data_IF_934770661711
#
_entry.id   IF_934770661711
#
_cell.length_a   1.000
_cell.length_b   1.000
_cell.length_c   1.000
_cell.angle_alpha   90.00
_cell.angle_beta   90.00
_cell.angle_gamma   90.00
#
_symmetry.space_group_name_H-M   'P 1'
#
loop_
_entity.id
_entity.type
_entity.pdbx_description
1 polymer ?
#
# COMPACT_ATOMS: atom_id res chain seq x y z
N UNK A 1 23.21 -5.36 2.15
CA UNK A 1 21.85 -5.36 3.00
C UNK A 1 20.82 -4.84 1.57
N UNK A 2 20.16 -4.61 0.81
CA UNK A 2 19.14 -3.86 -0.12
C UNK A 2 19.04 -5.73 -0.82
N UNK A 3 20.04 -6.25 -1.59
CA UNK A 3 20.16 -7.21 -1.87
C UNK A 3 20.01 -8.49 -1.17
N UNK A 4 19.88 -8.35 0.28
CA UNK A 4 19.31 -9.06 0.77
C UNK A 4 17.98 -9.43 1.03
N UNK A 5 17.39 -7.96 1.65
CA UNK A 5 16.00 -7.68 1.49
C UNK A 5 14.98 -8.14 0.28
N UNK A 6 15.63 -7.88 -0.74
CA UNK A 6 14.91 -7.78 -1.86
C UNK A 6 14.92 -9.38 -2.56
N UNK A 7 16.18 -9.97 -2.09
CA UNK A 7 16.35 -11.78 -2.65
C UNK A 7 15.91 -12.58 -1.94
N UNK A 8 16.09 -12.00 -0.40
CA UNK A 8 16.01 -13.37 0.72
C UNK A 8 14.66 -13.22 1.25
N UNK A 9 13.21 -12.01 1.18
CA UNK A 9 11.83 -11.81 1.88
C UNK A 9 11.19 -12.52 0.72
N UNK A 10 11.00 -12.33 -0.42
CA UNK A 10 10.00 -12.66 -1.22
C UNK A 10 10.45 -13.18 -2.34
N UNK A 11 9.67 -14.61 -2.04
CA UNK A 11 9.84 -15.27 -3.19
C UNK A 11 8.59 -15.41 -4.34
N UNK A 12 7.58 -14.09 -3.94
CA UNK A 12 6.63 -14.00 -5.23
C UNK A 12 6.94 -12.15 -5.53
N UNK A 13 7.44 -11.90 -6.44
CA UNK A 13 7.59 -10.62 -7.10
C UNK A 13 6.36 -9.73 -6.97
N UNK A 14 5.05 -10.06 -7.30
CA UNK A 14 3.71 -9.48 -7.15
C UNK A 14 3.57 -8.55 -6.67
N UNK A 15 4.23 -9.35 -4.84
CA UNK A 15 3.88 -8.85 -3.60
C UNK A 15 3.92 -6.87 -3.57
N UNK A 16 5.30 -6.95 -4.72
CA UNK A 16 5.65 -5.52 -4.25
C UNK A 16 4.46 -4.68 -4.96
N UNK A 17 3.15 -4.69 -5.66
CA UNK A 17 2.20 -3.88 -5.82
C UNK A 17 1.31 -3.99 -4.37
N UNK A 18 0.98 -4.69 -3.95
CA UNK A 18 0.22 -4.88 -2.88
C UNK A 18 0.40 -4.20 -1.37
N UNK A 19 2.40 -4.15 -1.14
CA UNK A 19 3.13 -3.08 -0.55
C UNK A 19 2.71 -1.76 -0.40
N UNK A 20 3.09 -1.48 -2.10
CA UNK A 20 2.82 -0.04 -2.28
C UNK A 20 1.73 0.74 -2.71
N UNK A 21 0.63 -0.55 -2.92
CA UNK A 21 -0.87 -0.13 -2.38
C UNK A 21 -1.16 -0.18 -0.72
N UNK A 22 -0.57 -1.00 -0.29
CA UNK A 22 -0.78 -0.50 1.29
C UNK A 22 -0.49 0.55 1.90
N UNK A 23 0.81 1.13 1.80
CA UNK A 23 1.45 2.39 2.42
C UNK A 23 1.04 3.67 1.57
N UNK A 24 0.47 3.30 0.08
CA UNK A 24 -0.93 4.42 -0.40
C UNK A 24 -2.30 4.45 0.39
N UNK A 25 -2.76 3.58 0.56
CA UNK A 25 -4.24 3.56 1.58
C UNK A 25 -3.78 3.82 3.18
N UNK A 26 -2.22 3.65 3.89
CA UNK A 26 -2.13 4.22 5.24
C UNK A 26 -1.50 6.17 4.84
N UNK A 27 -1.50 6.04 4.05
CA UNK A 27 -1.26 7.27 3.58
C UNK A 27 -2.61 8.31 3.46
N UNK A 28 -3.51 7.57 2.83
CA UNK A 28 -4.82 8.34 2.77
C UNK A 28 -5.43 8.75 4.32
N UNK A 29 -5.04 7.50 4.95
CA UNK A 29 -5.64 7.42 6.35
C UNK A 29 -5.00 8.23 7.37
N UNK A 30 -4.01 8.41 7.22
CA UNK A 30 -3.03 9.29 7.76
C UNK A 30 -3.84 10.81 7.72
N UNK A 31 -3.81 11.33 6.17
CA UNK A 31 -4.63 12.57 5.94
C UNK A 31 -5.94 12.47 6.24
N UNK A 32 -7.07 11.62 6.41
CA UNK A 32 -8.21 11.53 6.57
C UNK A 32 -8.50 11.40 8.36
N UNK A 33 -7.69 11.60 9.43
CA UNK A 33 -7.41 11.82 10.09
C UNK A 33 -6.96 13.23 10.60
N UNK A 34 -6.26 13.67 10.06
CA UNK A 34 -5.81 15.44 10.02
C UNK A 34 -6.92 16.04 9.19
N UNK A 35 -7.90 15.79 8.51
CA UNK A 35 -9.03 16.57 7.61
C UNK A 35 -10.34 16.40 9.09
N UNK A 36 -10.02 15.67 9.90
CA UNK A 36 -11.03 15.62 10.87
C UNK A 36 -10.63 16.06 12.44
N UNK A 37 -9.21 16.26 12.35
CA UNK A 37 -9.17 17.31 13.41
C UNK A 37 -8.50 18.55 13.44
N UNK A 38 -9.34 19.09 11.87
CA UNK A 38 -9.67 20.50 11.84
C UNK A 38 -7.84 21.84 11.25
N UNK A 39 -6.55 20.67 10.89
CA UNK A 39 -5.55 21.31 10.44
C UNK A 39 -5.89 21.96 9.07
N UNK A 40 -5.19 22.66 8.82
CA UNK A 40 -4.81 23.39 7.32
C UNK A 40 -4.23 22.47 6.45
N UNK A 41 -5.33 21.94 5.50
CA UNK A 41 -4.26 20.87 4.33
C UNK A 41 -4.13 21.54 2.79
N UNK A 42 -3.16 21.17 2.38
CA UNK A 42 -3.26 21.38 1.24
C UNK A 42 -4.08 20.70 -0.12
N UNK A 43 -4.58 21.85 -0.66
CA UNK A 43 -5.63 21.07 -1.60
C UNK A 43 -6.89 19.99 -0.57
N UNK A 44 -7.31 20.82 0.24
CA UNK A 44 -8.60 19.85 0.88
C UNK A 44 -9.45 19.04 0.09
N UNK A 45 -10.12 19.82 -0.83
CA UNK A 45 -11.03 19.25 -1.62
C UNK A 45 -10.65 18.02 -2.46
N UNK A 46 -9.13 17.83 -3.07
CA UNK A 46 -8.75 16.97 -3.89
C UNK A 46 -9.05 15.50 -2.59
N UNK A 47 -9.75 14.21 -3.60
CA UNK A 47 -10.58 12.95 -3.13
C UNK A 47 -9.53 12.25 -3.07
N UNK A 48 -9.66 11.40 -1.89
CA UNK A 48 -8.79 10.54 -1.26
C UNK A 48 -8.97 8.67 -1.96
N UNK A 49 -7.28 8.94 -2.74
CA UNK A 49 -7.71 7.93 -4.08
C UNK A 49 -6.33 7.07 -4.07
N UNK A 50 -6.49 6.03 -4.90
CA UNK A 50 -5.21 5.29 -4.68
C UNK A 50 -5.28 5.54 -6.68
N UNK A 51 -4.18 5.62 -7.49
CA UNK A 51 -4.39 5.84 -9.20
C UNK A 51 -3.19 4.62 -9.47
N UNK A 52 -3.19 3.92 -10.31
CA UNK A 52 -2.53 3.26 -11.02
C UNK A 52 -2.32 3.43 -12.32
N UNK A 53 -1.19 3.70 -12.88
CA UNK A 53 -1.24 3.76 -14.50
C UNK A 53 -0.13 2.82 -14.65
N UNK A 54 -0.58 2.20 -15.93
CA UNK A 54 0.57 0.86 -16.43
C UNK A 54 0.59 1.98 -18.46
N UNK A 55 1.81 1.41 -18.22
CA UNK A 55 2.14 1.91 -20.28
C UNK A 55 3.64 0.79 -20.50
N UNK A 56 2.85 -0.38 -21.03
CA UNK A 56 3.37 -1.57 -21.71
C UNK A 56 4.64 -1.07 -22.99
N UNK A 57 4.58 -0.18 -23.49
CA UNK A 57 5.58 0.41 -24.24
C UNK A 57 6.57 0.77 -23.60
N UNK A 58 6.82 1.96 -22.74
CA UNK A 58 7.18 2.38 -21.93
C UNK A 58 8.44 1.41 -20.38
N UNK A 59 7.43 0.19 -20.35
CA UNK A 59 7.88 -0.79 -19.62
C UNK A 59 7.34 -0.36 -18.30
N UNK A 60 6.52 0.97 -18.03
CA UNK A 60 6.37 1.48 -16.85
C UNK A 60 5.40 1.41 -16.11
N UNK A 61 5.82 0.82 -14.40
CA UNK A 61 3.96 1.54 -13.59
C UNK A 61 3.98 2.43 -12.87
N UNK A 62 3.60 3.24 -12.64
CA UNK A 62 3.10 4.39 -11.31
C UNK A 62 1.65 4.42 -10.54
N UNK A 63 1.99 4.40 -9.41
CA UNK A 63 1.09 3.96 -8.30
C UNK A 63 1.46 5.42 -7.41
N UNK A 64 0.20 6.21 -7.51
CA UNK A 64 0.10 7.09 -6.64
C UNK A 64 -1.33 7.62 -5.91
N UNK A 65 -1.16 7.88 -4.89
CA UNK A 65 -1.77 8.24 -3.81
C UNK A 65 -2.03 9.87 -3.40
N UNK A 66 -3.14 10.46 -3.03
CA UNK A 66 -3.82 11.52 -2.76
C UNK A 66 -3.18 12.15 -1.70
N UNK A 67 -2.51 10.83 -0.41
CA UNK A 67 -2.56 11.02 0.72
C UNK A 67 -1.99 12.09 1.56
N UNK A 68 -1.17 11.81 2.21
CA UNK A 68 -0.54 12.86 3.20
C UNK A 68 1.07 13.43 3.12
N UNK A 69 1.91 12.79 2.06
CA UNK A 69 2.97 12.85 1.59
C UNK A 69 4.15 12.56 2.46
N UNK A 70 5.01 13.31 1.72
CA UNK A 70 6.21 13.40 2.76
C UNK A 70 6.73 14.82 2.61
N UNK A 71 7.43 15.48 4.13
CA UNK A 71 8.23 16.32 3.81
C UNK A 71 9.86 16.26 3.22
N UNK A 72 10.56 17.17 2.61
CA UNK A 72 12.24 16.28 2.45
C UNK A 72 12.75 15.88 3.63
N UNK A 73 12.74 15.87 5.00
CA UNK A 73 13.12 15.09 5.99
C UNK A 73 12.28 13.84 6.14
N UNK A 74 11.16 13.93 6.14
CA UNK A 74 10.29 12.51 6.03
C UNK A 74 10.84 11.27 4.97
N UNK A 75 11.33 12.16 3.54
CA UNK A 75 11.92 11.76 2.81
C UNK A 75 12.93 10.79 2.76
N UNK A 76 13.98 11.41 3.55
CA UNK A 76 15.17 11.21 3.83
C UNK A 76 14.98 10.33 4.44
N UNK A 77 14.40 10.46 5.87
CA UNK A 77 14.13 9.49 6.96
C UNK A 77 13.91 8.00 6.57
N UNK A 78 12.26 8.00 5.58
CA UNK A 78 11.87 6.91 5.26
C UNK A 78 12.51 6.16 4.25
N UNK A 79 13.06 6.77 3.22
CA UNK A 79 13.69 6.11 2.12
C UNK A 79 15.06 6.48 2.01
N UNK A 80 15.82 7.10 2.43
CA UNK A 80 17.32 7.46 2.36
C UNK A 80 18.26 6.54 3.47
N UNK A 81 17.68 6.29 4.11
CA UNK A 81 18.24 4.96 5.43
C UNK A 81 17.53 3.41 5.04
N UNK A 82 18.34 2.66 4.60
CA UNK A 82 17.21 1.19 5.17
C UNK A 82 17.76 0.68 6.54
N UNK A 83 18.57 1.56 7.07
CA UNK A 83 18.48 1.38 8.91
C UNK A 83 17.76 2.22 9.84
N UNK A 84 16.51 2.23 9.41
CA UNK A 84 15.73 2.80 10.11
C UNK A 84 15.52 1.87 11.68
N UNK A 85 15.43 2.23 12.69
CA UNK A 85 15.70 1.53 13.91
C UNK A 85 14.68 -0.21 14.11
N UNK A 86 13.95 0.33 12.89
CA UNK A 86 13.22 -1.29 12.58
C UNK A 86 13.54 -2.07 12.02
N UNK A 87 14.04 -1.53 10.36
CA UNK A 87 15.21 -2.38 9.60
C UNK A 87 16.07 -3.17 10.32
N UNK A 88 16.78 -2.73 11.28
CA UNK A 88 18.00 -3.28 12.07
C UNK A 88 17.59 -4.81 12.88
N UNK A 89 16.17 -4.01 13.64
CA UNK A 89 15.69 -5.15 14.44
C UNK A 89 14.98 -6.15 13.43
N UNK A 90 14.70 -5.95 12.58
CA UNK A 90 14.06 -6.86 11.47
C UNK A 90 15.19 -7.91 10.56
N UNK A 91 16.80 -7.13 10.45
CA UNK A 91 17.83 -7.66 10.23
C UNK A 91 18.60 -9.09 11.60
N UNK A 92 18.33 -8.37 12.54
CA UNK A 92 18.52 -9.17 13.60
C UNK A 92 17.86 -10.38 13.66
N UNK A 93 16.79 -10.77 13.77
CA UNK A 93 15.76 -11.77 13.90
C UNK A 93 15.40 -12.81 12.94
N UNK A 94 16.04 -12.16 11.54
CA UNK A 94 16.43 -12.58 10.19
C UNK A 94 17.93 -13.53 10.62
N UNK A 95 18.68 -12.87 10.57
CA UNK A 95 20.15 -13.64 11.06
C UNK A 95 20.06 -14.52 12.02
N UNK A 96 19.60 -14.34 13.12
CA UNK A 96 19.06 -15.24 14.11
C UNK A 96 18.20 -16.74 13.75
N UNK A 97 17.54 -16.41 12.73
CA UNK A 97 17.20 -17.70 11.94
C UNK A 97 15.58 -18.37 12.71
N UNK A 98 15.04 -17.47 13.68
CA UNK A 98 13.84 -17.48 14.46
C UNK A 98 12.68 -17.45 13.95
N UNK A 99 12.67 -16.83 12.70
CA UNK A 99 11.08 -17.00 11.70
C UNK A 99 11.81 -16.75 10.07
N UNK A 100 10.88 -17.80 9.47
CA UNK A 100 11.06 -17.40 8.07
C UNK A 100 10.34 -16.25 8.11
N UNK A 101 10.37 -15.20 7.27
CA UNK A 101 10.11 -13.39 7.21
C UNK A 101 8.70 -13.50 6.47
N UNK A 102 7.75 -13.24 7.15
CA UNK A 102 6.39 -13.31 6.35
C UNK A 102 5.95 -11.98 6.56
N UNK A 103 4.97 -11.95 5.26
CA UNK A 103 4.40 -10.31 4.79
C UNK A 103 3.98 -9.59 5.73
N UNK A 104 3.29 -9.66 6.93
CA UNK A 104 3.31 -9.52 7.97
C UNK A 104 4.41 -8.46 9.17
N UNK A 105 5.35 -9.23 9.02
CA UNK A 105 6.94 -8.67 9.30
C UNK A 105 7.52 -7.66 8.84
N UNK A 106 7.17 -7.52 7.46
CA UNK A 106 7.65 -6.53 6.28
C UNK A 106 6.87 -5.25 6.33
N UNK A 107 5.75 -5.07 7.01
CA UNK A 107 5.08 -4.09 6.67
C UNK A 107 5.29 -3.46 8.28
N UNK A 108 5.51 -4.32 9.45
CA UNK A 108 5.65 -3.83 11.11
C UNK A 108 6.81 -2.75 10.75
N UNK A 109 7.81 -3.58 9.71
CA UNK A 109 9.52 -2.73 9.95
C UNK A 109 9.21 -1.78 8.59
N UNK A 110 8.51 -0.90 8.03
CA UNK A 110 8.56 -0.69 6.81
C UNK A 110 9.19 -0.46 6.08
N UNK A 111 10.01 -1.76 5.92
CA UNK A 111 10.67 -2.76 4.72
C UNK A 111 9.77 -2.85 3.36
N UNK A 112 8.55 -2.55 3.07
CA UNK A 112 7.41 -2.87 2.18
C UNK A 112 7.85 -2.14 1.06
N UNK A 113 8.56 -0.88 0.68
CA UNK A 113 8.81 0.65 -0.17
C UNK A 113 9.87 -0.47 -1.20
N UNK A 114 11.01 -1.04 -0.68
CA UNK A 114 11.79 -1.31 -1.27
C UNK A 114 11.91 -2.88 -1.85
N UNK A 115 10.31 -3.64 -1.78
CA UNK A 115 10.06 -4.76 -2.49
C UNK A 115 9.93 -4.44 -4.24
N UNK A 116 9.86 -2.92 -4.11
CA UNK A 116 9.68 -1.98 -5.57
C UNK A 116 10.91 -2.64 -6.64
N UNK A 117 12.46 -2.57 -5.16
CA UNK A 117 13.45 -2.59 -6.99
C UNK A 117 14.01 -4.15 -7.43
N UNK A 118 12.55 -5.39 -6.55
CA UNK A 118 12.94 -6.63 -7.23
C UNK A 118 12.77 -6.07 -8.84
N UNK A 119 11.68 -5.43 -8.77
CA UNK A 119 11.12 -5.64 -10.44
C UNK A 119 11.32 -4.58 -11.12
N UNK A 120 12.33 -3.33 -10.66
CA UNK A 120 12.69 -2.08 -10.70
C UNK A 120 14.21 -1.91 -11.34
N UNK A 121 14.26 -1.34 -13.20
CA UNK A 121 15.76 -0.24 -13.03
C UNK A 121 15.93 0.58 -12.33
N UNK A 122 14.64 1.27 -12.47
CA UNK A 122 14.89 2.99 -11.64
C UNK A 122 13.63 3.09 -10.73
N UNK A 123 13.92 3.70 -9.50
CA UNK A 123 12.43 4.13 -9.33
C UNK A 123 12.46 5.66 -8.94
N UNK A 124 11.73 6.52 -8.56
CA UNK A 124 11.35 7.52 -8.69
C UNK A 124 10.20 8.43 -7.97
N UNK A 125 10.25 8.66 -6.44
CA UNK A 125 8.79 8.91 -5.84
C UNK A 125 9.64 10.78 -5.48
N UNK A 126 7.85 11.19 -6.28
CA UNK A 126 7.66 12.41 -5.98
C UNK A 126 6.34 12.62 -5.13
N UNK A 127 6.80 13.59 -3.89
CA UNK A 127 6.28 13.73 -2.84
C UNK A 127 5.91 15.06 -2.41
N UNK A 128 4.38 15.42 -1.63
CA UNK A 128 4.73 16.81 -1.03
C UNK A 128 3.74 16.26 -0.55
N UNK A 129 4.11 16.83 1.24
CA UNK A 129 3.30 17.12 2.22
C UNK A 129 2.09 17.96 2.12
N UNK A 130 1.26 17.11 3.18
CA UNK A 130 0.00 17.92 3.24
C UNK A 130 0.09 19.25 4.13
N UNK A 131 0.98 19.41 4.99
CA UNK A 131 1.12 20.70 5.83
C UNK A 131 2.30 21.31 5.31
N UNK A 132 2.15 22.59 5.11
CA UNK A 132 3.14 23.50 4.60
C UNK A 132 4.43 23.77 3.91
N UNK A 133 4.79 22.83 3.28
CA UNK A 133 5.80 23.22 2.38
C UNK A 133 5.77 23.23 1.32
N UNK A 134 5.68 24.50 0.10
CA UNK A 134 5.17 24.78 -0.83
C UNK A 134 5.88 23.95 -2.12
N UNK A 135 6.84 23.19 -1.67
CA UNK A 135 7.34 22.62 -2.93
C UNK A 135 7.63 21.29 -2.51
N UNK A 136 7.03 20.42 -3.75
CA UNK A 136 7.66 18.65 -3.14
C UNK A 136 8.75 18.25 -3.52
N UNK A 137 9.28 17.43 -3.39
CA UNK A 137 10.48 16.57 -3.81
C UNK A 137 10.60 15.57 -4.11
N UNK A 138 11.70 15.25 -5.05
CA UNK A 138 11.38 13.89 -6.08
C UNK A 138 12.66 13.13 -5.25
N UNK A 139 12.36 12.10 -4.76
CA UNK A 139 13.88 10.96 -4.54
C UNK A 139 14.04 9.61 -6.06
N UNK A 140 15.34 9.67 -6.30
CA UNK A 140 15.51 8.99 -7.17
C UNK A 140 16.78 7.86 -6.99
N UNK A 141 16.22 6.38 -7.64
CA UNK A 141 17.36 5.65 -7.13
C UNK A 141 17.19 4.48 -7.85
N UNK A 142 18.53 3.82 -8.64
CA UNK A 142 19.02 2.56 -9.33
C UNK A 142 18.71 1.37 -8.47
N UNK A 143 18.51 1.21 -6.91
CA UNK A 143 18.95 0.41 -6.39
C UNK A 143 20.59 -0.02 -6.07
N UNK A 144 21.30 0.60 -6.09
CA UNK A 144 22.30 0.38 -5.73
C UNK A 144 23.45 1.01 -4.46
N UNK A 145 22.31 1.57 -3.85
CA UNK A 145 22.46 1.87 -2.55
C UNK A 145 22.80 3.77 -2.16
N UNK A 146 22.62 3.88 -3.53
CA UNK A 146 22.64 5.34 -3.37
C UNK A 146 21.30 6.34 -3.85
N UNK A 147 21.15 7.48 -3.56
CA UNK A 147 19.67 8.20 -4.22
C UNK A 147 20.41 9.42 -4.42
N UNK A 148 19.38 10.17 -5.32
CA UNK A 148 19.42 11.63 -5.11
C UNK A 148 17.99 12.27 -5.00
N UNK A 149 18.36 13.36 -4.67
CA UNK A 149 16.59 14.25 -4.12
C UNK A 149 17.41 15.56 -4.77
N UNK A 150 15.50 15.93 -5.16
CA UNK A 150 15.63 17.35 -6.17
C UNK A 150 14.36 18.17 -5.62
N UNK A 151 14.21 19.40 -5.53
CA UNK A 151 13.00 20.00 -5.53
C UNK A 151 12.06 19.73 -6.85
N UNK A 152 10.79 19.78 -6.35
CA UNK A 152 10.00 19.76 -7.67
C UNK A 152 8.39 20.62 -7.09
N UNK A 153 8.74 21.59 -7.88
CA UNK A 153 8.00 22.61 -8.42
C UNK A 153 7.01 22.21 -8.67
N UNK A 154 4.78 22.96 -8.56
CA UNK A 154 4.28 22.78 -8.91
C UNK A 154 3.75 20.64 -8.64
N UNK A 155 4.01 20.11 -7.29
CA UNK A 155 3.94 18.59 -7.51
C UNK A 155 2.48 18.92 -5.88
N UNK A 156 1.45 17.78 -6.44
CA UNK A 156 0.17 17.70 -6.01
C UNK A 156 0.68 17.28 -4.60
N UNK A 157 -0.05 17.49 -3.43
CA UNK A 157 -0.13 16.60 -2.27
C UNK A 157 -0.36 15.17 -3.10
N UNK A 158 0.40 14.50 -1.63
CA UNK A 158 0.75 13.12 -2.23
C UNK A 158 1.68 12.28 -2.18
N UNK A 159 1.91 11.38 -2.40
CA UNK A 159 2.80 10.50 -3.20
C UNK A 159 2.73 9.29 -4.41
N UNK A 160 3.69 10.02 -5.72
CA UNK A 160 3.75 9.22 -6.78
C UNK A 160 5.09 8.57 -6.92
N UNK A 161 4.74 6.98 -7.07
CA UNK A 161 5.77 6.42 -7.17
C UNK A 161 5.92 5.79 -8.70
N UNK A 162 7.06 6.15 -9.23
CA UNK A 162 7.03 5.96 -10.84
C UNK A 162 8.28 4.73 -10.60
N UNK A 163 7.70 3.36 -10.97
CA UNK A 163 8.84 2.60 -11.58
C UNK A 163 9.08 1.99 -12.73
N UNK A 164 10.27 2.02 -13.39
CA UNK A 164 10.99 1.92 -14.41
C UNK A 164 11.08 0.68 -14.53
N UNK A 165 10.73 -0.67 -15.23
CA UNK A 165 10.47 -2.34 -14.75
C UNK A 165 11.78 -2.76 -15.68
N UNK A 166 12.53 -3.65 -15.20
CA UNK A 166 13.43 -4.87 -15.79
C UNK A 166 12.67 -5.54 -17.01
N UNK A 167 13.83 -5.70 -18.24
CA UNK A 167 12.96 -6.18 -19.63
C UNK A 167 12.40 -7.98 -18.58
N UNK A 168 12.95 -8.57 -17.66
CA UNK A 168 12.59 -9.52 -17.30
C UNK A 168 10.84 -9.65 -16.83
N UNK A 169 10.65 -8.30 -15.88
CA UNK A 169 9.26 -7.91 -15.41
C UNK A 169 8.51 -7.15 -15.64
N UNK A 170 8.07 -7.12 -17.29
CA UNK A 170 7.55 -6.23 -18.12
C UNK A 170 5.95 -6.86 -17.85
N UNK A 171 5.44 -7.90 -17.56
CA UNK A 171 4.19 -8.07 -17.37
C UNK A 171 4.09 -7.43 -16.24
N UNK A 172 4.12 -6.50 -15.29
CA UNK A 172 4.14 -6.05 -14.44
C UNK A 172 3.41 -4.46 -15.01
N UNK A 173 3.94 -4.30 -16.19
CA UNK A 173 3.16 -3.08 -17.08
C UNK A 173 1.97 -3.59 -18.29
N UNK A 174 1.61 -4.68 -17.88
CA UNK A 174 0.18 -5.05 -18.49
C UNK A 174 -0.99 -4.97 -17.30
N UNK A 175 -2.13 -4.09 -17.87
CA UNK A 175 -3.48 -4.08 -17.62
C UNK A 175 -3.50 -5.26 -16.80
N UNK A 176 -3.88 -6.23 -17.31
CA UNK A 176 -4.83 -7.28 -16.64
C UNK A 176 -3.99 -8.22 -16.12
N UNK A 177 -2.52 -8.24 -15.99
CA UNK A 177 -1.63 -8.68 -14.69
C UNK A 177 -1.95 -8.27 -13.51
N UNK A 178 -2.15 -6.21 -13.38
CA UNK A 178 -2.02 -5.77 -12.39
C UNK A 178 -3.26 -5.90 -12.01
N UNK A 179 -4.44 -5.48 -12.42
CA UNK A 179 -5.71 -5.98 -12.10
C UNK A 179 -6.09 -7.05 -11.44
N UNK A 180 -5.82 -8.30 -12.11
CA UNK A 180 -5.62 -9.21 -11.30
C UNK A 180 -4.78 -9.15 -9.58
N UNK A 181 -3.94 -8.92 -9.57
CA UNK A 181 -3.25 -8.85 -8.36
C UNK A 181 -4.20 -7.79 -7.47
N UNK A 182 -4.26 -6.66 -7.55
CA UNK A 182 -4.70 -5.92 -7.40
C UNK A 182 -6.83 -6.38 -6.88
N UNK A 183 -7.17 -7.65 -7.60
CA UNK A 183 -8.24 -8.07 -7.02
C UNK A 183 -8.15 -8.76 -6.07
N UNK A 184 -6.31 -9.62 -6.28
CA UNK A 184 -5.79 -10.86 -5.21
C UNK A 184 -5.85 -10.23 -3.68
N UNK A 185 -4.90 -9.13 -3.85
CA UNK A 185 -4.94 -8.77 -2.25
C UNK A 185 -5.14 -7.62 -2.01
N UNK A 186 -6.08 -6.60 -2.91
CA UNK A 186 -6.38 -5.45 -2.54
C UNK A 186 -7.51 -5.06 -2.13
N UNK A 187 -8.38 -5.93 -3.03
CA UNK A 187 -10.00 -5.39 -3.35
C UNK A 187 -10.79 -4.83 -2.63
N UNK A 188 -10.03 -5.08 -1.23
CA UNK A 188 -11.32 -4.55 0.05
C UNK A 188 -10.44 -2.99 1.15
N UNK A 189 -9.59 -2.82 0.12
CA UNK A 189 -8.60 -1.29 0.28
C UNK A 189 -10.16 -0.39 0.67
N UNK A 190 -10.23 0.62 1.67
CA UNK A 190 -11.02 1.23 1.97
C UNK A 190 -11.03 2.76 0.89
N UNK A 191 -10.24 2.63 0.22
CA UNK A 191 -10.04 3.81 -0.78
C UNK A 191 -10.32 3.56 -2.28
N UNK A 192 -11.02 4.15 -2.94
CA UNK A 192 -10.73 3.66 -4.44
C UNK A 192 -9.02 3.53 -5.23
N UNK A 193 -9.18 2.46 -5.65
CA UNK A 193 -8.06 2.00 -6.61
C UNK A 193 -8.63 2.27 -7.88
N UNK A 194 -8.31 3.05 -8.35
CA UNK A 194 -8.01 3.39 -10.27
C UNK A 194 -7.32 2.91 -10.56
N UNK A 195 -7.17 1.81 -11.96
CA UNK A 195 -6.14 1.25 -12.89
C UNK A 195 -6.48 1.91 -14.01
N UNK A 196 -5.51 2.67 -14.40
CA UNK A 196 -5.77 3.91 -15.69
C UNK A 196 -7.18 3.77 -16.16
N UNK A 197 -7.67 4.56 -14.49
CA UNK A 197 -9.10 6.01 -14.73
C UNK A 197 -10.27 5.04 -14.36
N UNK A 198 -10.12 3.82 -14.38
CA UNK A 198 -11.03 2.77 -13.65
C UNK A 198 -10.81 2.49 -12.96
N UNK A 199 -12.20 2.23 -11.88
CA UNK A 199 -12.49 1.79 -10.09
C UNK A 199 -12.11 0.38 -10.56
N UNK A 200 -11.35 -0.11 -9.39
CA UNK A 200 -11.48 -1.62 -9.73
C UNK A 200 -11.51 -2.87 -8.89
N UNK A 201 -11.44 -1.76 -6.95
CA UNK A 201 -11.65 -2.66 -6.33
C UNK A 201 -13.16 -2.52 -5.42
N UNK A 202 -13.44 -3.24 -4.50
CA UNK A 202 -14.85 -3.21 -3.52
C UNK A 202 -14.79 -1.87 -2.54
N UNK A 203 -14.90 -0.68 -3.11
CA UNK A 203 -14.54 0.22 -2.06
C UNK A 203 -15.28 0.38 -0.44
N UNK A 204 -16.58 -0.44 -0.40
CA UNK A 204 -17.43 -0.52 0.49
C UNK A 204 -17.16 -1.10 1.59
N UNK A 205 -17.10 -1.19 2.82
CA UNK A 205 -16.58 -1.74 3.90
C UNK A 205 -17.84 -2.43 4.01
N UNK A 206 -17.46 -3.57 4.39
CA UNK A 206 -18.40 -5.32 4.24
C UNK A 206 -19.89 -4.68 5.22
N UNK A 207 -18.97 -4.72 6.11
CA UNK A 207 -19.70 -4.13 7.76
C UNK A 207 -20.67 -2.95 8.15
N UNK A 208 -19.89 -1.85 6.92
CA UNK A 208 -21.02 -0.50 6.90
C UNK A 208 -22.25 -0.96 6.15
N UNK A 209 -22.44 -1.99 5.38
CA UNK A 209 -23.52 -1.98 4.72
C UNK A 209 -24.58 -3.18 5.01
N UNK A 210 -26.01 -2.95 4.37
CA UNK A 210 -26.99 -3.61 5.46
C UNK A 210 -26.80 -4.97 5.17
N UNK A 211 -27.31 -5.99 6.05
CA UNK A 211 -27.03 -7.41 5.94
C UNK A 211 -27.58 -8.46 4.79
N UNK A 212 -28.72 -7.33 4.30
CA UNK A 212 -29.45 -7.92 3.13
C UNK A 212 -28.47 -7.67 1.60
N UNK A 213 -28.15 -6.68 1.80
CA UNK A 213 -27.15 -5.72 0.58
C UNK A 213 -25.70 -7.19 -0.09
N UNK A 214 -25.64 -7.72 1.44
CA UNK A 214 -23.93 -8.19 1.30
C UNK A 214 -24.67 -9.92 0.95
N UNK A 215 -23.48 -10.32 -0.29
CA UNK A 215 -24.17 -11.67 -0.61
C UNK A 215 -22.88 -12.72 0.39
N UNK A 216 -23.46 -14.14 0.56
CA UNK A 216 -22.62 -15.13 1.03
C UNK A 216 -21.03 -15.06 0.70
N UNK A 217 -20.99 -15.01 -0.38
CA UNK A 217 -19.81 -15.01 -1.21
C UNK A 217 -18.50 -13.68 -0.63
N UNK A 218 -19.51 -12.65 -1.04
CA UNK A 218 -19.03 -11.55 -0.62
C UNK A 218 -18.24 -11.57 1.15
N UNK A 219 -18.79 -12.06 2.02
CA UNK A 219 -18.17 -12.37 3.53
C UNK A 219 -17.48 -13.42 3.54
N UNK A 220 -17.13 -14.25 2.42
CA UNK A 220 -16.21 -15.58 2.53
C UNK A 220 -14.77 -14.64 2.11
N UNK A 221 -15.11 -14.43 0.43
CA UNK A 221 -13.59 -13.62 0.30
C UNK A 221 -13.52 -12.29 1.71
N UNK A 222 -13.94 -11.62 2.17
CA UNK A 222 -14.09 -10.84 2.74
C UNK A 222 -12.79 -11.66 4.30
N UNK A 223 -13.44 -12.81 4.39
CA UNK A 223 -12.64 -13.35 5.67
C UNK A 223 -11.40 -14.07 5.30
N UNK A 224 -11.53 -15.01 3.78
CA UNK A 224 -10.47 -15.08 3.51
C UNK A 224 -9.13 -14.34 3.32
N UNK A 225 -9.52 -12.91 2.97
CA UNK A 225 -8.36 -11.58 2.39
C UNK A 225 -8.02 -11.21 3.92
N UNK A 226 -8.64 -11.02 5.60
CA UNK A 226 -8.66 -10.33 6.24
C UNK A 226 -7.71 -11.57 7.44
N UNK A 227 -8.27 -12.96 7.07
CA UNK A 227 -7.71 -14.24 7.83
C UNK A 227 -6.39 -14.77 7.66
N UNK A 228 -6.59 -14.30 6.10
CA UNK A 228 -5.18 -15.12 5.53
C UNK A 228 -5.70 -16.45 5.08
N UNK A 229 -6.95 -16.95 5.51
CA UNK A 229 -7.16 -17.98 5.44
C UNK A 229 -7.72 -19.12 4.15
N UNK A 230 -7.71 -20.14 3.95
CA UNK A 230 -8.23 -20.72 2.71
C UNK A 230 -9.44 -21.16 3.14
N UNK A 231 -9.81 -21.52 4.36
CA UNK A 231 -11.08 -22.32 4.42
C UNK A 231 -12.06 -21.40 5.21
N UNK A 232 -13.41 -21.74 4.93
CA UNK A 232 -14.30 -21.04 5.07
C UNK A 232 -14.85 -20.89 6.45
N UNK A 233 -15.38 -20.15 7.08
CA UNK A 233 -15.37 -19.54 8.61
C UNK A 233 -16.32 -20.37 9.05
N UNK A 234 -16.40 -21.12 9.77
CA UNK A 234 -17.72 -21.83 10.61
C UNK A 234 -18.94 -20.92 10.51
N UNK A 235 -18.84 -19.70 11.55
CA UNK A 235 -19.68 -18.38 11.73
C UNK A 235 -19.19 -17.24 11.12
N UNK A 236 -20.49 -16.47 11.03
CA UNK A 236 -20.29 -14.80 11.23
C UNK A 236 -21.22 -14.30 11.87
N UNK A 237 -20.89 -13.12 12.65
CA UNK A 237 -21.84 -11.94 13.13
C UNK A 237 -21.50 -10.89 12.41
N UNK A 238 -22.83 -10.10 11.54
CA UNK A 238 -22.66 -9.21 10.81
C UNK A 238 -23.34 -8.19 12.00
N UNK A 239 -23.12 -7.35 12.52
CA UNK A 239 -23.75 -6.16 13.72
C UNK A 239 -23.87 -5.11 13.32
N UNK A 240 -25.13 -4.14 13.40
CA UNK A 240 -25.19 -2.64 13.01
C UNK A 240 -26.28 -2.28 14.37
N UNK A 241 -25.68 -1.19 14.84
CA UNK A 241 -26.97 -0.71 16.53
C UNK A 241 -26.35 0.80 16.42
N UNK A 242 -27.78 1.61 16.09
CA UNK A 242 -27.14 3.17 16.05
C UNK A 242 -27.40 3.98 17.59
N UNK A 243 -27.95 3.20 18.41
CA UNK A 243 -27.69 3.78 19.79
C UNK A 243 -27.39 2.95 21.02
N UNK A 244 -26.80 3.62 21.99
CA UNK A 244 -26.18 4.75 22.42
C UNK A 244 -25.54 5.69 21.41
N UNK A 245 -24.45 4.33 21.12
CA UNK A 245 -23.03 4.64 20.31
C UNK A 245 -23.72 3.81 18.83
N UNK A 246 -23.10 4.54 17.84
CA UNK A 246 -22.91 3.64 16.17
C UNK A 246 -22.23 2.72 16.48
N UNK A 247 -22.22 1.81 16.21
CA UNK A 247 -21.53 0.63 16.07
C UNK A 247 -21.92 -0.49 14.88
N UNK A 248 -20.82 -0.34 13.95
CA UNK A 248 -20.67 -1.73 13.13
C UNK A 248 -19.90 -2.59 13.07
N UNK A 249 -19.64 -3.57 12.95
CA UNK A 249 -19.24 -4.52 13.43
C UNK A 249 -19.05 -6.26 12.62
N UNK A 250 -18.49 -6.51 12.14
CA UNK A 250 -18.38 -8.09 11.40
C UNK A 250 -17.34 -8.83 12.38
N UNK A 251 -17.96 -10.50 12.53
CA UNK A 251 -17.04 -11.11 13.46
C UNK A 251 -16.75 -12.74 12.91
N UNK A 252 -16.07 -12.71 12.73
CA UNK A 252 -15.90 -14.21 12.39
C UNK A 252 -15.43 -15.48 13.27
N UNK A 253 -15.73 -16.45 13.45
CA UNK A 253 -15.24 -17.37 14.01
C UNK A 253 -14.59 -18.75 12.64
N UNK A 254 -13.16 -18.86 12.72
CA UNK A 254 -12.33 -19.43 11.85
C UNK A 254 -13.13 -21.18 12.19
N UNK A 255 -12.63 -22.08 10.99
CA UNK A 255 -12.49 -23.26 11.15
C UNK A 255 -12.13 -23.97 12.01
N UNK A 256 -10.52 -23.73 12.30
CA UNK A 256 -9.43 -24.18 12.76
C UNK A 256 -8.85 -23.14 13.64
N UNK A 257 -8.60 -23.90 14.72
CA UNK A 257 -7.23 -23.48 15.75
C UNK A 257 -6.56 -22.80 15.04
N UNK A 258 -5.97 -21.83 14.78
CA UNK A 258 -4.29 -20.85 14.66
C UNK A 258 -3.98 -21.56 15.70
#
# INVERSE_FOLDING_TARGET
>A
LLDIVIHSLYTDKEIFIRELISNASDACEKLRFHQTSGKSIHEPDVELKISIATDDNANTITITDTGIGMTRDELVENLGTIAHSGSKAFLKQIAEGKEKPNANLIGQFGVGFYSAFMVAEEVKVYTRSFDGDKLGHTWISKGAGTYEIEETPDCPRGTKIFIKLKEDDKDFAQKPRVESIIKQYSNFVTFPIELNGEVVNKVSAIWTRSKSEVKEEEYKEFYHYIGHDHEDPLTRLHFSADAPLAIQSLVYVPANNM
#
